data_IF_988360815834
#
_entry.id   IF_988360815834
#
_cell.length_a   1.000
_cell.length_b   1.000
_cell.length_c   1.000
_cell.angle_alpha   90.00
_cell.angle_beta   90.00
_cell.angle_gamma   90.00
#
_symmetry.space_group_name_H-M   'P 1'
#
loop_
_entity.id
_entity.type
_entity.pdbx_description
1 polymer ?
#
# COMPACT_ATOMS: atom_id res chain seq x y z
N UNK A 1 17.66 -11.66 -3.34
CA UNK A 1 16.54 -11.02 -3.72
C UNK A 1 16.29 -11.08 -4.83
N UNK A 2 15.65 -10.54 -5.15
CA UNK A 2 14.69 -10.22 -6.33
C UNK A 2 13.84 -9.35 -6.48
N UNK A 3 13.42 -8.66 -7.55
CA UNK A 3 12.40 -7.85 -7.26
C UNK A 3 11.30 -7.94 -8.35
N UNK A 4 10.24 -8.01 -8.28
CA UNK A 4 8.97 -8.31 -8.97
C UNK A 4 8.10 -6.90 -9.23
N UNK A 5 7.97 -7.18 -9.88
CA UNK A 5 6.97 -5.47 -10.44
C UNK A 5 5.52 -6.00 -10.54
N UNK A 6 4.80 -5.15 -10.36
CA UNK A 6 3.14 -5.26 -10.96
C UNK A 6 3.63 -3.58 -11.08
N UNK A 7 1.77 -3.29 -12.02
CA UNK A 7 1.68 -2.66 -12.68
C UNK A 7 -0.15 -2.11 -12.45
N UNK A 8 -0.78 -0.79 -11.84
CA UNK A 8 -1.86 -0.53 -11.88
C UNK A 8 -2.55 -0.68 -12.95
N UNK A 9 -3.44 -1.33 -13.47
CA UNK A 9 -4.23 -1.69 -14.68
C UNK A 9 -5.47 -1.23 -14.77
N UNK A 10 -6.50 -0.87 -15.79
CA UNK A 10 -7.92 -0.91 -15.62
C UNK A 10 -8.19 -2.11 -14.93
N UNK A 11 -9.59 -1.79 -14.89
CA UNK A 11 -10.37 -2.62 -14.19
C UNK A 11 -10.17 -3.04 -12.65
N UNK A 12 -9.20 -2.03 -12.24
CA UNK A 12 -8.77 -2.47 -10.95
C UNK A 12 -7.69 -3.55 -10.77
N UNK A 13 -7.15 -4.08 -11.91
CA UNK A 13 -5.77 -5.23 -12.05
C UNK A 13 -4.48 -4.52 -11.11
N UNK A 14 -4.19 -5.19 -10.65
CA UNK A 14 -2.58 -5.22 -10.46
C UNK A 14 -1.68 -6.47 -11.20
N UNK A 15 -1.42 -5.82 -12.21
CA UNK A 15 -0.58 -6.67 -13.55
C UNK A 15 0.79 -6.19 -14.33
N UNK A 16 0.99 -7.23 -15.08
CA UNK A 16 2.71 -7.24 -15.59
C UNK A 16 2.47 -6.05 -16.72
N UNK A 17 1.15 -5.35 -16.72
CA UNK A 17 1.45 -4.52 -18.04
C UNK A 17 0.88 -2.91 -17.61
N UNK A 18 1.97 -2.29 -17.66
CA UNK A 18 1.24 -0.49 -17.69
C UNK A 18 0.52 -0.01 -18.26
N UNK A 19 -0.44 0.60 -17.35
CA UNK A 19 -2.09 1.36 -18.21
C UNK A 19 -1.61 2.88 -17.70
N UNK A 20 -2.58 3.32 -18.57
CA UNK A 20 -2.93 4.95 -18.01
C UNK A 20 -4.27 4.67 -17.62
N UNK A 21 -4.34 5.91 -16.48
CA UNK A 21 -5.51 5.35 -15.29
C UNK A 21 -6.20 6.83 -15.53
N UNK A 22 -7.37 6.87 -14.54
CA UNK A 22 -8.22 8.48 -14.50
C UNK A 22 -9.04 8.12 -13.08
N UNK A 23 -8.14 7.33 -12.32
CA UNK A 23 -8.71 7.07 -10.67
C UNK A 23 -8.78 8.37 -9.99
N UNK A 24 -10.30 7.94 -9.57
CA UNK A 24 -10.54 9.31 -7.96
C UNK A 24 -10.03 8.81 -6.76
N UNK A 25 -9.12 8.72 -6.08
CA UNK A 25 -9.01 8.60 -4.85
C UNK A 25 -9.57 10.03 -3.62
N UNK A 26 -10.64 9.36 -3.12
CA UNK A 26 -11.45 10.30 -2.03
C UNK A 26 -11.99 9.65 -0.90
N UNK A 27 -11.11 9.54 -0.18
CA UNK A 27 -11.45 8.06 0.85
C UNK A 27 -11.68 9.59 2.11
N UNK A 28 -13.26 8.69 2.88
CA UNK A 28 -13.67 9.52 4.09
C UNK A 28 -13.17 8.79 5.18
N UNK A 29 -13.03 10.24 6.14
CA UNK A 29 -12.34 10.25 7.36
C UNK A 29 -12.01 8.68 8.19
N UNK A 30 -13.50 7.74 7.61
CA UNK A 30 -13.23 6.40 8.43
C UNK A 30 -12.56 5.55 7.82
N UNK A 31 -11.73 5.64 7.00
CA UNK A 31 -10.51 4.92 6.30
C UNK A 31 -9.58 4.60 7.29
N UNK A 32 -9.49 3.49 7.50
CA UNK A 32 -8.60 3.17 8.39
C UNK A 32 -8.78 2.38 9.79
N UNK A 33 -9.92 2.76 10.46
CA UNK A 33 -10.65 2.14 11.51
C UNK A 33 -10.44 0.47 11.73
N UNK A 34 -9.80 -0.09 10.84
CA UNK A 34 -9.71 -1.42 10.90
C UNK A 34 -8.04 -1.59 10.50
N UNK A 35 -7.15 -0.23 11.00
CA UNK A 35 -5.57 0.26 10.66
C UNK A 35 -4.93 -0.95 12.04
N UNK A 36 -5.89 -1.09 13.27
CA UNK A 36 -4.71 -1.60 14.52
C UNK A 36 -3.99 0.02 15.09
N UNK A 37 -3.28 0.21 16.03
CA UNK A 37 -2.99 0.78 16.76
C UNK A 37 -1.60 1.42 16.42
N UNK A 38 -0.94 2.60 16.03
CA UNK A 38 0.65 3.11 16.01
C UNK A 38 1.34 2.04 16.26
N UNK A 39 1.07 1.86 17.74
CA UNK A 39 1.63 0.87 18.96
C UNK A 39 1.22 0.53 19.76
N UNK A 40 1.12 -1.12 19.15
CA UNK A 40 0.52 -2.00 20.13
C UNK A 40 1.22 -2.51 20.83
N UNK A 41 0.65 -2.06 22.75
CA UNK A 41 1.33 -2.60 23.78
C UNK A 41 0.56 -3.34 24.51
N UNK A 42 -0.21 -4.22 24.13
CA UNK A 42 -0.80 -5.30 24.87
C UNK A 42 -2.53 -5.31 25.23
N UNK A 43 -2.84 -4.45 25.54
CA UNK A 43 -4.24 -4.18 26.04
C UNK A 43 -5.37 -3.77 25.05
N UNK A 44 -5.73 -5.04 24.10
CA UNK A 44 -6.79 -5.08 23.33
C UNK A 44 -6.90 -5.93 22.03
N UNK A 45 -7.50 -5.59 20.93
CA UNK A 45 -7.25 -5.63 19.68
C UNK A 45 -6.46 -4.80 19.23
N UNK A 46 -5.35 -4.72 19.61
CA UNK A 46 -4.00 -3.78 18.88
C UNK A 46 -4.02 -3.81 17.59
N UNK A 47 -3.78 -4.98 16.83
CA UNK A 47 -3.41 -5.19 15.49
C UNK A 47 -4.69 -5.24 14.67
N UNK A 48 -3.86 -4.67 13.19
CA UNK A 48 -4.69 -4.20 12.40
C UNK A 48 -6.22 -5.87 11.66
N UNK A 49 -7.25 -5.56 11.43
CA UNK A 49 -8.27 -6.62 11.60
C UNK A 49 -8.18 -6.64 9.92
N UNK A 50 -9.47 -7.28 9.68
CA UNK A 50 -9.86 -7.24 8.51
C UNK A 50 -9.87 -6.25 7.30
N UNK A 51 -9.23 -6.11 6.43
CA UNK A 51 -9.11 -4.94 5.44
C UNK A 51 -9.96 -4.58 4.80
N UNK A 52 -11.27 -5.68 4.61
CA UNK A 52 -12.43 -5.53 3.49
C UNK A 52 -13.20 -4.25 3.65
N UNK A 53 -13.38 -3.91 5.18
CA UNK A 53 -14.21 -2.55 5.29
C UNK A 53 -13.41 -1.40 5.25
N UNK A 54 -12.05 -1.00 4.87
CA UNK A 54 -10.77 -0.20 4.91
C UNK A 54 -11.09 -0.03 3.23
N UNK A 55 -10.73 -1.37 2.36
CA UNK A 55 -10.53 -1.47 0.77
C UNK A 55 -11.81 -0.79 0.32
N UNK A 56 -12.89 -1.28 1.14
CA UNK A 56 -14.42 -0.12 0.43
C UNK A 56 -14.08 0.96 -0.01
N UNK A 57 -13.34 1.32 1.15
CA UNK A 57 -13.13 3.34 1.19
C UNK A 57 -11.88 3.90 0.61
N UNK A 58 -11.65 3.08 -0.38
CA UNK A 58 -10.13 2.51 -0.84
C UNK A 58 -10.60 2.56 -2.70
N UNK A 59 -9.32 2.93 -3.64
CA UNK A 59 -9.18 2.27 -4.60
C UNK A 59 -8.04 1.37 -4.49
N UNK A 60 -8.83 0.11 -4.67
CA UNK A 60 -7.85 -1.22 -4.56
C UNK A 60 -7.90 -2.20 -5.72
N UNK A 61 -6.32 -2.13 -6.44
CA UNK A 61 -5.82 -2.96 -7.23
C UNK A 61 -5.15 -4.25 -6.48
N UNK A 62 -5.97 -5.53 -7.27
CA UNK A 62 -5.81 -6.86 -7.14
C UNK A 62 -5.27 -7.90 -8.36
N UNK A 63 -4.39 -8.29 -7.86
CA UNK A 63 -3.60 -9.39 -8.87
C UNK A 63 -4.93 -10.43 -9.05
N UNK A 64 -3.77 -11.24 -10.30
CA UNK A 64 -4.61 -12.83 -10.12
C UNK A 64 -4.49 -13.55 -8.92
N UNK A 65 -4.40 -15.00 -8.88
CA UNK A 65 -4.19 -15.49 -8.16
C UNK A 65 -2.46 -16.03 -8.42
N UNK A 66 -1.85 -16.17 -7.25
CA UNK A 66 -0.20 -16.47 -7.40
C UNK A 66 -0.87 -17.91 -7.76
N UNK A 67 0.41 -18.03 -8.85
CA UNK A 67 0.58 -20.17 -8.94
C UNK A 67 1.28 -20.61 -8.38
N UNK A 68 2.24 -19.91 -7.33
CA UNK A 68 3.64 -20.05 -6.63
C UNK A 68 3.46 -19.07 -5.62
N UNK A 69 3.64 -19.77 -4.32
CA UNK A 69 4.04 -19.01 -2.77
C UNK A 69 4.89 -17.59 -3.38
N UNK A 70 4.72 -16.31 -3.08
CA UNK A 70 5.44 -15.01 -3.13
C UNK A 70 6.21 -14.87 -1.63
N UNK A 71 7.38 -15.19 -1.54
CA UNK A 71 7.76 -14.97 -0.15
C UNK A 71 8.32 -13.39 -0.07
N UNK A 72 7.91 -12.01 0.34
CA UNK A 72 8.75 -10.61 0.64
C UNK A 72 9.27 -10.24 1.28
N UNK A 73 10.58 -10.21 1.39
CA UNK A 73 11.84 -9.99 2.31
C UNK A 73 11.70 -8.27 2.34
N UNK A 74 11.86 -7.58 2.76
CA UNK A 74 12.37 -6.04 2.86
C UNK A 74 11.16 -5.32 2.55
N UNK A 75 11.44 -3.99 2.08
CA UNK A 75 10.61 -3.15 1.89
C UNK A 75 9.85 -2.74 0.37
N UNK A 76 8.66 -2.98 0.21
CA UNK A 76 8.35 -2.88 -1.10
C UNK A 76 7.93 -1.36 -1.05
N UNK A 77 8.12 -1.15 -2.88
CA UNK A 77 7.78 0.10 -3.25
C UNK A 77 7.31 0.73 -3.98
N UNK A 78 6.47 1.66 -3.95
CA UNK A 78 5.05 2.26 -4.74
C UNK A 78 5.48 3.49 -5.10
N UNK A 79 5.19 3.52 -6.60
CA UNK A 79 5.62 4.52 -7.63
C UNK A 79 3.94 5.04 -8.09
N UNK A 80 3.57 6.16 -8.03
CA UNK A 80 2.61 6.90 -8.50
C UNK A 80 2.82 8.01 -9.19
N UNK A 81 1.97 8.46 -10.17
CA UNK A 81 2.21 9.23 -11.08
C UNK A 81 0.33 10.28 -10.46
N UNK A 82 -0.04 11.36 -10.06
CA UNK A 82 -1.15 11.92 -9.75
C UNK A 82 -1.41 12.86 -9.22
N UNK A 83 -2.33 13.63 -9.57
CA UNK A 83 -2.45 15.22 -9.52
C UNK A 83 -3.37 14.80 -8.27
N UNK A 84 -3.41 16.32 -7.44
CA UNK A 84 -4.06 16.91 -6.55
C UNK A 84 -5.21 18.35 -7.24
N UNK A 85 -6.29 18.35 -6.34
CA UNK A 85 -7.08 19.46 -6.15
C UNK A 85 -6.52 20.10 -4.75
N UNK A 86 -5.87 19.86 -4.21
CA UNK A 86 -5.55 20.62 -3.13
C UNK A 86 -3.96 21.32 -2.89
N UNK A 87 -3.42 21.89 -2.28
CA UNK A 87 -2.00 22.20 -2.40
C UNK A 87 -1.61 21.16 -0.89
N UNK A 88 -2.57 21.19 -0.36
CA UNK A 88 -1.70 20.13 0.91
C UNK A 88 -2.65 18.67 0.65
N UNK A 89 -1.85 17.73 0.28
CA UNK A 89 -2.53 15.99 0.98
C UNK A 89 -2.02 15.18 1.30
N UNK A 90 -2.50 14.44 1.51
CA UNK A 90 -1.75 13.05 2.05
C UNK A 90 -2.33 11.91 1.05
N UNK A 91 -1.35 10.87 1.13
CA UNK A 91 -1.79 9.36 0.78
C UNK A 91 -1.33 8.13 1.65
N UNK A 92 -2.07 7.41 1.75
CA UNK A 92 -2.14 5.70 2.85
C UNK A 92 -1.95 4.85 1.69
N UNK A 93 -0.84 4.07 1.46
CA UNK A 93 -1.02 2.75 1.05
C UNK A 93 -0.55 1.50 1.66
N UNK A 94 -1.79 0.58 1.36
CA UNK A 94 -1.18 -0.69 2.53
C UNK A 94 -1.56 -2.07 1.52
N UNK A 95 -0.26 -2.93 1.60
CA UNK A 95 -0.17 -3.85 0.77
C UNK A 95 -0.86 -4.95 1.34
N UNK A 96 -2.18 -5.71 0.74
CA UNK A 96 -2.70 -6.72 1.40
C UNK A 96 -2.38 -7.81 0.95
N UNK A 97 -2.84 -9.11 1.67
CA UNK A 97 -3.15 -10.33 1.13
C UNK A 97 -4.42 -11.08 1.36
N UNK A 98 -4.93 -10.89 0.25
CA UNK A 98 -6.48 -11.21 -0.32
C UNK A 98 -5.99 -12.87 -0.28
N UNK A 99 -7.05 -13.65 0.54
CA UNK A 99 -7.07 -15.12 0.63
C UNK A 99 -8.64 -15.81 -0.11
N UNK A 100 -8.05 -16.83 -0.26
CA UNK A 100 -9.51 -17.57 -1.17
C UNK A 100 -11.07 -17.37 -0.72
N UNK A 101 -11.27 -16.59 0.18
CA UNK A 101 -12.52 -16.45 0.96
C UNK A 101 -12.83 -15.40 1.43
N UNK A 102 -11.93 -14.32 0.57
CA UNK A 102 -12.15 -12.86 0.39
C UNK A 102 -11.25 -12.13 1.55
N UNK A 103 -11.35 -12.77 2.69
CA UNK A 103 -10.51 -12.24 3.79
C UNK A 103 -9.00 -11.71 3.67
N UNK A 104 -8.98 -10.11 4.29
CA UNK A 104 -8.29 -9.66 3.75
C UNK A 104 -7.48 -9.12 4.93
N UNK A 105 -5.90 -8.90 4.97
CA UNK A 105 -4.98 -9.00 5.75
C UNK A 105 -3.69 -7.75 5.34
N UNK A 106 -3.52 -7.23 6.34
CA UNK A 106 -2.70 -6.04 5.73
C UNK A 106 -1.41 -6.80 6.14
N UNK A 107 -0.59 -7.03 5.02
CA UNK A 107 1.33 -7.31 5.01
C UNK A 107 1.70 -6.06 5.47
N UNK A 108 1.94 -4.68 4.89
CA UNK A 108 2.58 -3.43 5.63
C UNK A 108 1.74 -2.15 4.99
N UNK A 109 2.58 -1.08 5.22
CA UNK A 109 2.27 -0.43 4.74
C UNK A 109 2.81 1.09 4.50
N UNK A 110 2.08 2.30 3.77
CA UNK A 110 3.43 3.50 4.12
C UNK A 110 2.22 4.55 3.79
N UNK A 111 3.14 5.43 4.22
CA UNK A 111 2.26 7.00 4.49
C UNK A 111 3.25 7.58 4.36
N UNK A 112 2.42 8.83 3.07
CA UNK A 112 3.24 10.18 3.22
C UNK A 112 2.38 11.43 2.88
N UNK A 113 2.93 12.63 3.54
CA UNK A 113 2.20 13.83 3.13
C UNK A 113 3.11 14.48 1.44
N UNK A 114 2.10 14.67 0.69
CA UNK A 114 2.66 14.83 -0.19
C UNK A 114 3.24 16.06 -0.80
N UNK A 115 3.16 17.09 0.48
CA UNK A 115 4.21 18.14 0.14
C UNK A 115 5.58 17.77 0.55
N UNK A 116 5.95 16.64 1.34
CA UNK A 116 6.96 15.99 1.77
C UNK A 116 7.83 14.82 0.38
N UNK A 117 7.18 15.24 -0.41
CA UNK A 117 7.38 13.82 -1.79
C UNK A 117 9.23 14.35 -2.22
N UNK A 118 9.14 15.39 -2.01
CA UNK A 118 10.57 15.55 -2.88
C UNK A 118 12.05 15.16 -1.51
N UNK A 119 11.17 15.70 -0.24
CA UNK A 119 12.19 16.59 0.94
C UNK A 119 11.80 16.17 2.03
N UNK A 120 12.17 15.55 3.11
CA UNK A 120 11.12 16.22 4.21
C UNK A 120 12.13 17.53 5.26
N UNK A 121 13.12 17.70 4.93
CA UNK A 121 13.50 18.81 5.60
C UNK A 121 12.83 20.18 4.86
N UNK A 122 12.12 20.13 3.81
CA UNK A 122 11.97 21.59 2.77
C UNK A 122 10.94 21.13 2.18
N UNK A 123 9.46 21.05 2.98
CA UNK A 123 8.04 20.67 2.16
C UNK A 123 7.94 21.59 1.16
N UNK A 124 7.12 21.41 0.30
CA UNK A 124 6.62 22.03 -0.81
C UNK A 124 5.01 21.81 -1.06
N UNK A 125 4.15 22.62 -1.21
CA UNK A 125 2.93 22.39 -1.56
C UNK A 125 3.07 22.02 -2.93
N UNK A 126 1.88 21.00 -2.92
CA UNK A 126 1.45 20.44 -4.43
C UNK A 126 1.13 21.34 -5.43
N UNK A 127 1.64 21.37 -6.66
CA UNK A 127 1.01 22.25 -8.11
C UNK A 127 -0.10 21.62 -8.14
N UNK A 128 -1.36 22.23 -8.05
CA UNK A 128 -2.91 22.02 -7.65
C UNK A 128 -2.91 21.74 -9.58
N UNK A 129 -3.88 20.72 -9.68
CA UNK A 129 -3.91 20.15 -11.21
C UNK A 129 -3.03 19.86 -11.86
N UNK A 130 -1.96 19.82 -11.12
CA UNK A 130 -0.68 19.32 -12.14
C UNK A 130 -0.14 17.78 -11.51
N UNK A 131 0.28 17.05 -12.68
CA UNK A 131 1.06 15.52 -12.17
C UNK A 131 1.94 16.32 -11.57
N UNK A 132 1.94 14.87 -10.70
CA UNK A 132 3.35 14.89 -10.03
C UNK A 132 3.54 13.18 -9.50
N UNK A 133 5.17 12.85 -9.47
CA UNK A 133 5.24 11.46 -9.02
C UNK A 133 5.88 11.53 -8.44
N UNK A 134 5.64 10.35 -6.98
CA UNK A 134 5.80 10.08 -5.97
C UNK A 134 6.55 8.68 -5.75
N UNK A 135 7.26 8.71 -4.97
CA UNK A 135 7.35 7.37 -4.84
C UNK A 135 7.67 7.27 -2.72
N UNK A 136 7.42 6.05 -3.16
CA UNK A 136 7.26 5.73 -1.71
C UNK A 136 7.30 4.25 -0.70
N UNK A 137 8.39 4.30 0.11
CA UNK A 137 8.67 3.05 0.67
C UNK A 137 7.43 2.36 1.71
N UNK A 138 7.12 1.28 1.71
CA UNK A 138 6.28 0.77 2.61
C UNK A 138 7.71 0.06 3.62
N UNK A 139 6.56 -0.35 5.41
CA UNK A 139 7.51 -0.78 6.30
C UNK A 139 7.93 -2.03 6.21
N UNK A 140 9.49 -2.59 6.06
CA UNK A 140 10.17 -3.52 5.99
C UNK A 140 9.55 -4.92 6.51
N UNK A 141 9.16 -5.74 6.00
CA UNK A 141 8.55 -7.08 6.60
C UNK A 141 9.38 -8.41 5.60
N UNK A 142 8.95 -9.40 6.42
CA UNK A 142 9.33 -10.68 5.74
C UNK A 142 8.02 -11.57 6.14
N UNK A 143 7.30 -11.68 4.68
CA UNK A 143 6.00 -12.31 4.77
C UNK A 143 5.65 -12.90 3.58
N UNK A 144 5.15 -14.43 3.98
CA UNK A 144 4.99 -15.49 3.00
C UNK A 144 3.36 -15.25 2.03
N UNK A 145 3.11 -14.80 1.27
CA UNK A 145 1.79 -15.15 0.55
C UNK A 145 1.81 -16.15 -0.14
N UNK A 146 0.27 -17.51 0.10
CA UNK A 146 0.53 -18.56 -0.28
C UNK A 146 0.11 -18.78 -2.01
N UNK A 147 0.49 -19.80 -2.46
CA UNK A 147 -0.40 -20.18 -4.15
C UNK A 147 -1.64 -20.35 -3.47
N UNK A 148 -2.41 -19.52 -4.96
CA UNK A 148 -3.66 -19.68 -5.48
C UNK A 148 -4.64 -18.30 -4.29
N UNK A 149 -3.87 -17.61 -2.95
CA UNK A 149 -3.81 -16.14 -2.88
C UNK A 149 -3.74 -15.46 -4.15
N UNK A 150 -4.15 -13.93 -3.23
CA UNK A 150 -4.09 -12.98 -4.19
C UNK A 150 -3.02 -11.80 -3.31
N UNK A 151 -2.41 -10.71 -4.17
CA UNK A 151 -1.26 -9.86 -3.54
C UNK A 151 -2.98 -8.64 -3.87
N UNK A 152 -3.30 -7.64 -2.90
CA UNK A 152 -3.88 -6.37 -3.44
C UNK A 152 -3.21 -5.37 -3.06
N UNK A 153 -3.11 -3.71 -3.62
CA UNK A 153 -2.86 -2.88 -3.28
C UNK A 153 -3.82 -1.82 -3.05
N UNK A 154 -4.03 -1.01 -1.92
CA UNK A 154 -5.39 -0.22 -1.53
C UNK A 154 -4.58 1.08 -1.29
N UNK A 155 -4.98 2.40 -1.98
CA UNK A 155 -4.74 3.75 -1.95
C UNK A 155 -6.08 4.48 -1.64
N UNK A 156 -5.61 5.55 -0.66
CA UNK A 156 -6.56 6.01 -0.02
C UNK A 156 -5.91 7.58 0.66
N UNK A 157 -6.74 8.59 0.69
CA UNK A 157 -6.63 10.18 1.04
C UNK A 157 -6.57 10.19 3.03
N UNK A 158 -7.17 9.13 3.25
CA UNK A 158 -7.18 8.64 4.82
C UNK A 158 -6.98 7.33 5.47
N UNK A 159 -6.65 7.46 6.15
CA UNK A 159 -6.07 6.65 7.23
C UNK A 159 -6.02 6.54 9.13
N UNK A 160 -7.52 6.79 9.58
CA UNK A 160 -7.59 7.36 10.62
C UNK A 160 -7.75 6.15 11.17
N UNK A 161 -6.96 6.03 12.48
CA UNK A 161 -6.46 7.23 13.27
C UNK A 161 -5.27 7.02 13.17
N UNK A 162 -4.25 6.34 12.56
CA UNK A 162 -2.67 6.04 12.15
C UNK A 162 -2.48 7.54 11.51
N UNK A 163 -3.15 8.57 10.72
CA UNK A 163 -3.18 9.58 10.23
C UNK A 163 -3.91 10.56 10.79
N UNK A 164 -3.49 12.04 10.81
CA UNK A 164 -4.55 12.73 11.48
C UNK A 164 -4.87 13.55 9.90
N UNK A 165 -6.00 13.65 9.67
CA UNK A 165 -7.07 14.54 8.14
C UNK A 165 -6.55 15.65 8.00
N UNK A 166 -6.29 15.76 6.81
CA UNK A 166 -6.00 17.20 6.30
C UNK A 166 -7.35 18.13 6.52
N UNK A 167 -6.43 19.92 6.40
CA UNK A 167 -7.45 20.57 7.02
C UNK A 167 -8.82 20.49 6.43
N UNK A 168 -8.67 20.22 4.09
CA UNK A 168 -9.67 20.13 3.43
C UNK A 168 -9.65 18.44 3.04
N UNK A 169 -10.96 18.22 2.84
CA UNK A 169 -10.81 17.04 1.96
C UNK A 169 -10.04 17.13 0.64
N UNK A 170 -9.12 16.44 0.03
CA UNK A 170 -8.15 16.39 -1.54
C UNK A 170 -8.92 15.70 -1.67
N UNK A 171 -9.13 15.69 -3.09
CA UNK A 171 -9.44 14.38 -4.48
C UNK A 171 -8.11 14.63 -5.24
N UNK A 172 -7.43 13.05 -5.15
CA UNK A 172 -6.51 12.95 -5.72
C UNK A 172 -6.40 12.00 -7.43
N UNK A 173 -6.34 12.02 -8.36
CA UNK A 173 -6.55 11.76 -9.59
C UNK A 173 -4.76 10.77 -10.06
N UNK A 174 -5.51 10.05 -10.11
CA UNK A 174 -4.28 8.73 -10.13
C UNK A 174 -4.01 8.50 -11.94
N UNK A 175 -3.48 8.82 -12.47
CA UNK A 175 -2.66 8.89 -13.72
C UNK A 175 -2.11 6.85 -14.11
N UNK A 176 -0.97 6.80 -13.44
CA UNK A 176 -0.80 5.83 -13.12
C UNK A 176 0.44 5.09 -11.82
N UNK A 177 0.67 4.02 -11.86
CA UNK A 177 1.79 3.28 -10.83
C UNK A 177 2.19 2.29 -10.91
N UNK A 178 3.05 1.99 -10.18
CA UNK A 178 4.07 0.33 -9.87
C UNK A 178 3.79 0.22 -8.14
N UNK A 179 3.85 -1.31 -8.21
CA UNK A 179 4.41 -1.92 -6.77
C UNK A 179 5.57 -2.76 -7.51
N UNK A 180 6.77 -2.25 -6.59
CA UNK A 180 7.77 -3.35 -6.62
C UNK A 180 7.75 -4.22 -5.33
N UNK A 181 8.30 -5.25 -5.32
CA UNK A 181 8.18 -6.55 -4.31
C UNK A 181 9.40 -7.19 -4.17
N UNK A 182 10.26 -6.78 -3.10
CA UNK A 182 11.18 -7.35 -2.81
C UNK A 182 11.43 -8.95 -2.56
N UNK A 183 11.00 -9.89 -3.54
CA UNK A 183 11.35 -11.08 -3.40
C UNK A 183 11.84 -12.41 -2.87
N UNK A 184 12.16 -13.45 -2.56
CA UNK A 184 12.98 -14.05 -1.90
C UNK A 184 12.77 -15.26 -2.93
N UNK A 185 13.68 -15.88 -3.70
CA UNK A 185 13.50 -17.29 -4.50
C UNK A 185 12.86 -18.38 -3.09
N UNK A 186 12.04 -18.92 -3.79
CA UNK A 186 11.51 -20.19 -2.80
C UNK A 186 13.08 -21.66 -2.79
N UNK A 187 13.24 -22.01 -1.50
CA UNK A 187 13.80 -23.10 -1.85
C UNK A 187 16.03 -22.58 -1.86
N UNK A 188 16.14 -21.41 -1.68
CA UNK A 188 17.42 -20.95 -0.77
C UNK A 188 17.33 -21.28 0.52
N UNK A 189 18.53 -22.05 0.36
CA UNK A 189 18.78 -22.49 1.90
C UNK A 189 19.82 -21.56 2.85
N UNK A 190 18.88 -20.59 3.64
CA UNK A 190 19.67 -20.01 4.61
C UNK A 190 19.02 -21.03 5.96
N UNK A 191 19.21 -22.04 5.95
CA UNK A 191 19.24 -22.84 7.34
C UNK A 191 19.96 -22.54 8.18
N UNK A 192 20.46 -21.20 9.06
CA UNK A 192 21.31 -20.77 10.18
C UNK A 192 20.44 -21.47 11.14
N UNK A 193 20.97 -22.54 11.61
CA UNK A 193 20.28 -22.94 12.85
C UNK A 193 20.78 -22.54 13.54
N UNK A 194 20.08 -22.12 14.57
CA UNK A 194 19.88 -21.03 15.91
C UNK A 194 19.94 -22.05 17.28
N UNK A 195 21.12 -21.95 18.29
CA UNK A 195 21.20 -22.95 19.04
C UNK A 195 19.62 -22.26 20.06
N UNK A 196 19.22 -23.34 20.42
CA UNK A 196 17.80 -23.34 21.47
C UNK A 196 18.31 -21.90 22.55
N UNK A 197 17.38 -21.78 22.91
CA UNK A 197 17.51 -20.46 24.15
C UNK A 197 17.63 -20.83 25.04
#
# INVERSE_FOLDING_TARGET
>A
LSWQTYYLGAHNQLGNIAEKLSDQICSPQTCGMNGGEYCAIWLGPELSGDQRPDNALSVLYTSERLDTSCDIVGAPKVTLRLMSDQPKAQIAVRLNHTHPDGASTRITYGVLNLCHRIDHSQPEPLPVAEYVDISLDLDQIAYRVPAGHKISLAISTSYWPLLWPMPKAENLTLLSGSLKLPTRRSGSKDERAFPPP
#
